data_IF_760857700723
#
_entry.id   IF_760857700723
#
_cell.length_a   1.000
_cell.length_b   1.000
_cell.length_c   1.000
_cell.angle_alpha   90.00
_cell.angle_beta   90.00
_cell.angle_gamma   90.00
#
_symmetry.space_group_name_H-M   'P 1'
#
loop_
_entity.id
_entity.type
_entity.pdbx_description
1 polymer ?
#
# COMPACT_ATOMS: atom_id res chain seq x y z
N UNK A 1 14.59 -35.40 -4.25
CA UNK A 1 14.99 -34.66 -3.47
C UNK A 1 15.32 -34.49 -2.10
N UNK A 2 15.29 -35.78 -1.32
CA UNK A 2 15.53 -35.51 0.12
C UNK A 2 16.90 -35.00 0.33
N UNK A 3 18.37 -35.97 -0.37
CA UNK A 3 19.12 -35.62 0.60
C UNK A 3 19.99 -34.58 0.22
N UNK A 4 19.98 -33.62 -0.40
CA UNK A 4 20.91 -32.19 -0.37
C UNK A 4 19.84 -30.95 0.69
N UNK A 5 18.79 -31.66 0.76
CA UNK A 5 18.45 -30.88 2.00
C UNK A 5 18.62 -31.14 3.76
N UNK A 6 18.78 -33.00 3.64
CA UNK A 6 19.31 -33.51 5.07
C UNK A 6 20.74 -32.93 5.18
N UNK A 7 21.82 -33.07 4.18
CA UNK A 7 23.21 -32.23 4.06
C UNK A 7 23.47 -30.70 4.40
N UNK A 8 22.51 -29.95 3.96
CA UNK A 8 22.28 -28.36 4.29
C UNK A 8 21.80 -28.39 6.00
N UNK A 9 21.33 -29.05 6.34
CA UNK A 9 20.74 -29.03 7.51
C UNK A 9 21.52 -29.28 8.85
N UNK A 10 22.03 -30.69 8.36
CA UNK A 10 23.03 -30.95 9.08
C UNK A 10 24.85 -30.12 9.25
N UNK A 11 24.64 -29.79 8.04
CA UNK A 11 26.07 -28.39 7.89
C UNK A 11 25.67 -27.05 8.85
N UNK A 12 23.84 -27.08 8.76
CA UNK A 12 23.62 -25.67 9.51
C UNK A 12 24.44 -25.43 11.06
N UNK A 13 23.81 -26.90 11.60
CA UNK A 13 23.85 -27.55 12.93
C UNK A 13 25.21 -27.35 13.46
N UNK A 14 26.11 -27.92 12.73
CA UNK A 14 27.72 -27.70 12.45
C UNK A 14 28.03 -26.36 12.41
N UNK A 15 27.97 -25.81 12.22
CA UNK A 15 27.99 -24.20 12.22
C UNK A 15 27.29 -23.57 13.29
N UNK A 16 26.01 -23.76 13.69
CA UNK A 16 25.56 -22.87 14.79
C UNK A 16 25.64 -23.38 16.05
N UNK A 17 26.42 -24.67 15.82
CA UNK A 17 26.49 -24.91 17.22
C UNK A 17 28.70 -24.23 17.77
N UNK A 18 28.88 -23.87 17.09
CA UNK A 18 30.51 -23.64 17.37
C UNK A 18 30.35 -22.19 17.20
N UNK A 19 29.46 -21.32 17.79
CA UNK A 19 29.07 -19.72 17.66
C UNK A 19 30.62 -19.40 18.43
N UNK A 20 31.31 -18.53 17.40
CA UNK A 20 32.19 -17.62 17.76
C UNK A 20 31.74 -16.36 16.26
N UNK A 21 30.86 -15.24 16.93
CA UNK A 21 30.17 -14.49 16.19
C UNK A 21 30.10 -13.79 14.52
N UNK A 22 30.24 -14.86 14.27
CA UNK A 22 30.30 -14.89 12.12
C UNK A 22 28.94 -15.78 12.38
N UNK A 23 27.38 -15.19 12.45
CA UNK A 23 27.06 -15.66 11.58
C UNK A 23 27.08 -16.34 10.05
N UNK A 24 26.53 -17.51 10.00
CA UNK A 24 27.32 -18.35 8.73
C UNK A 24 26.23 -17.99 7.55
N UNK A 25 26.72 -17.06 6.74
CA UNK A 25 25.58 -17.17 5.69
C UNK A 25 24.78 -18.39 5.34
N UNK A 26 23.52 -18.15 5.16
CA UNK A 26 22.73 -19.23 4.54
C UNK A 26 23.74 -20.05 3.15
N UNK A 27 24.24 -18.61 2.20
CA UNK A 27 25.47 -19.20 1.03
C UNK A 27 26.59 -20.07 2.06
N UNK A 28 27.19 -19.76 2.90
CA UNK A 28 28.19 -20.74 3.40
C UNK A 28 27.64 -22.33 3.74
N UNK A 29 26.71 -21.96 4.34
CA UNK A 29 26.35 -23.14 5.05
C UNK A 29 26.08 -23.94 3.13
N UNK A 30 25.13 -23.56 2.29
CA UNK A 30 25.05 -24.46 1.28
C UNK A 30 25.92 -24.61 0.48
N UNK A 31 27.17 -23.57 0.13
CA UNK A 31 28.55 -24.25 0.09
C UNK A 31 29.12 -25.30 0.50
N UNK A 32 29.57 -25.56 1.60
CA UNK A 32 29.68 -26.15 2.83
C UNK A 32 29.39 -27.92 2.30
N UNK A 33 27.69 -27.48 2.34
CA UNK A 33 26.95 -28.95 2.19
C UNK A 33 26.65 -29.34 0.91
N UNK A 34 26.81 -28.48 0.01
CA UNK A 34 26.44 -29.34 -1.21
C UNK A 34 27.79 -29.12 -2.70
N UNK A 35 28.82 -28.31 -1.82
CA UNK A 35 29.87 -28.16 -2.88
C UNK A 35 29.78 -27.25 -4.20
N UNK A 36 30.95 -26.89 -4.28
CA UNK A 36 30.86 -25.61 -5.58
C UNK A 36 31.69 -26.51 -6.90
N UNK A 37 31.25 -26.40 -7.73
CA UNK A 37 32.17 -26.54 -9.43
C UNK A 37 31.56 -25.35 -10.44
N UNK A 38 33.08 -25.36 -10.95
CA UNK A 38 32.81 -23.77 -12.11
C UNK A 38 32.63 -22.63 -11.63
N UNK A 39 32.52 -22.15 -10.09
CA UNK A 39 32.08 -20.94 -8.99
C UNK A 39 30.51 -21.00 -8.66
N UNK A 40 30.08 -22.22 -9.34
CA UNK A 40 28.79 -22.42 -8.71
C UNK A 40 28.35 -23.51 -7.69
N UNK A 41 27.36 -23.51 -6.57
CA UNK A 41 26.92 -24.65 -5.62
C UNK A 41 26.13 -25.53 -6.22
N UNK A 42 25.85 -26.63 -6.13
CA UNK A 42 26.10 -27.68 -7.16
C UNK A 42 24.27 -27.74 -6.57
N UNK A 43 23.61 -28.23 -7.74
CA UNK A 43 22.03 -28.13 -7.05
C UNK A 43 21.14 -26.68 -7.28
N UNK A 44 22.04 -25.48 -6.85
CA UNK A 44 21.44 -24.49 -6.56
C UNK A 44 21.49 -23.27 -7.63
N UNK A 45 22.56 -23.33 -8.17
CA UNK A 45 22.84 -23.04 -9.60
C UNK A 45 23.89 -21.50 -9.31
N UNK A 46 23.74 -20.48 -10.50
CA UNK A 46 24.74 -19.20 -9.84
C UNK A 46 24.42 -18.34 -8.49
N UNK A 47 25.37 -18.33 -7.47
CA UNK A 47 25.03 -17.40 -6.27
C UNK A 47 25.99 -16.10 -6.68
N UNK A 48 24.62 -15.01 -6.15
CA UNK A 48 25.32 -13.77 -6.59
C UNK A 48 25.55 -13.44 -5.27
N UNK A 49 26.96 -13.23 -5.13
CA UNK A 49 27.71 -13.17 -3.31
C UNK A 49 27.35 -11.82 -3.60
N UNK A 50 26.30 -11.41 -2.97
CA UNK A 50 26.13 -9.63 -3.21
C UNK A 50 26.16 -8.95 -4.30
N UNK A 51 25.10 -7.93 -4.64
CA UNK A 51 25.53 -6.96 -5.43
C UNK A 51 27.05 -5.99 -4.80
N UNK A 52 27.78 -6.30 -5.86
CA UNK A 52 28.82 -5.18 -5.78
C UNK A 52 28.13 -3.65 -5.59
N UNK A 53 28.74 -3.17 -4.34
CA UNK A 53 28.14 -1.54 -4.43
C UNK A 53 28.15 -0.75 -5.18
N UNK A 54 29.37 -1.22 -6.28
CA UNK A 54 29.43 -0.22 -7.69
C UNK A 54 28.87 -0.75 -8.70
N UNK A 55 28.20 -1.84 -8.33
CA UNK A 55 27.23 -2.55 -9.91
C UNK A 55 25.65 -2.15 -9.58
N UNK A 56 25.46 -0.86 -9.23
CA UNK A 56 24.15 -0.27 -9.40
C UNK A 56 24.34 0.56 -10.61
N UNK A 57 24.77 0.13 -11.81
CA UNK A 57 24.78 0.31 -13.13
C UNK A 57 25.01 -0.37 -14.23
N UNK A 58 24.08 -1.78 -14.54
CA UNK A 58 24.48 -2.28 -15.85
C UNK A 58 23.11 -3.71 -15.57
N UNK A 59 22.35 -3.16 -15.29
CA UNK A 59 20.75 -3.95 -15.19
C UNK A 59 20.14 -3.31 -16.09
N UNK A 60 19.69 -3.92 -17.32
CA UNK A 60 18.93 -3.11 -18.43
C UNK A 60 17.77 -1.80 -18.21
N UNK A 61 18.09 -0.80 -18.88
CA UNK A 61 16.94 0.33 -18.98
C UNK A 61 15.52 -0.07 -19.38
N UNK A 62 15.26 -1.63 -19.52
CA UNK A 62 14.04 -2.12 -19.45
C UNK A 62 13.08 -1.92 -18.33
N UNK A 63 13.85 -2.16 -17.34
CA UNK A 63 12.74 -1.83 -16.27
C UNK A 63 12.94 -0.59 -16.06
N UNK A 64 13.45 0.63 -16.20
CA UNK A 64 12.64 1.92 -16.00
C UNK A 64 12.14 2.39 -16.58
N UNK A 65 11.60 1.69 -17.81
CA UNK A 65 9.80 2.10 -18.22
C UNK A 65 8.90 1.88 -17.69
N UNK A 66 9.13 0.12 -16.95
CA UNK A 66 8.16 -0.13 -16.66
C UNK A 66 8.48 0.78 -15.16
N UNK A 67 8.83 1.02 -14.53
CA UNK A 67 8.51 1.93 -13.26
C UNK A 67 8.17 3.03 -13.41
N UNK A 68 8.28 4.38 -14.37
CA UNK A 68 8.21 4.80 -14.53
C UNK A 68 6.58 5.07 -15.31
N UNK A 69 6.07 4.04 -15.77
CA UNK A 69 5.09 4.01 -15.96
C UNK A 69 3.67 3.42 -15.03
N UNK A 70 4.14 2.69 -14.32
CA UNK A 70 3.83 2.55 -12.91
C UNK A 70 3.47 3.30 -11.57
N UNK A 71 4.53 4.60 -11.55
CA UNK A 71 4.48 5.58 -11.16
C UNK A 71 3.58 6.46 -11.61
N UNK A 72 3.36 6.80 -13.16
CA UNK A 72 2.42 7.47 -13.87
C UNK A 72 1.30 7.03 -13.36
N UNK A 73 0.79 5.90 -13.61
CA UNK A 73 0.11 5.41 -13.37
C UNK A 73 -0.95 5.78 -11.99
N UNK A 74 0.55 5.18 -10.96
CA UNK A 74 -0.46 5.73 -9.80
C UNK A 74 -1.03 7.03 -9.52
N UNK A 75 0.39 7.97 -9.94
CA UNK A 75 -0.25 9.43 -9.71
C UNK A 75 -1.57 10.10 -10.35
N UNK A 76 -1.86 9.56 -11.56
CA UNK A 76 -2.91 9.38 -12.53
C UNK A 76 -4.63 8.98 -11.79
N UNK A 77 -3.86 7.53 -10.69
CA UNK A 77 -5.12 7.08 -10.09
C UNK A 77 -5.53 8.45 -8.93
N UNK A 78 -4.78 8.31 -8.10
CA UNK A 78 -4.80 9.31 -7.00
C UNK A 78 -5.30 10.65 -6.98
N UNK A 79 -4.79 11.21 -8.40
CA UNK A 79 -5.41 12.16 -8.57
C UNK A 79 -6.63 12.57 -9.25
N UNK A 80 -7.56 11.45 -9.93
CA UNK A 80 -8.37 10.99 -10.25
C UNK A 80 -9.79 10.94 -8.93
N UNK A 81 -8.99 9.85 -7.95
CA UNK A 81 -9.99 9.72 -6.63
C UNK A 81 -10.05 10.99 -5.85
N UNK A 82 -8.94 11.82 -5.36
CA UNK A 82 -8.87 12.75 -5.00
C UNK A 82 -9.65 13.77 -5.80
N UNK A 83 -10.27 14.27 -7.50
CA UNK A 83 -10.45 15.09 -8.02
C UNK A 83 -12.03 14.82 -7.65
N UNK A 84 -12.50 13.16 -7.83
CA UNK A 84 -13.74 12.66 -7.60
C UNK A 84 -14.30 13.05 -5.94
N UNK A 85 -13.47 12.89 -5.03
CA UNK A 85 -13.49 13.10 -3.48
C UNK A 85 -14.15 14.26 -3.42
N UNK A 86 -12.92 15.25 -4.08
CA UNK A 86 -13.62 16.98 -3.78
C UNK A 86 -14.89 16.99 -4.43
N UNK A 87 -15.35 17.05 -5.65
CA UNK A 87 -16.41 17.16 -6.25
C UNK A 87 -17.57 16.02 -5.53
N UNK A 88 -17.54 15.18 -5.12
CA UNK A 88 -18.45 14.57 -4.25
C UNK A 88 -19.02 15.10 -2.87
N UNK A 89 -17.81 15.96 -2.61
CA UNK A 89 -17.81 16.83 -1.16
C UNK A 89 -18.71 18.33 -1.22
N UNK A 90 -17.78 18.88 -2.22
CA UNK A 90 -18.35 20.17 -2.82
C UNK A 90 -20.25 19.74 -3.08
N UNK A 91 -20.85 18.93 -4.03
CA UNK A 91 -21.91 18.89 -4.16
C UNK A 91 -22.73 18.23 -2.83
N UNK A 92 -22.04 17.38 -2.00
CA UNK A 92 -22.90 17.15 -0.70
C UNK A 92 -22.95 18.12 0.01
N UNK A 93 -21.99 19.07 0.29
CA UNK A 93 -22.03 20.73 0.96
C UNK A 93 -23.15 21.72 0.09
N UNK A 94 -23.21 21.73 -0.93
CA UNK A 94 -24.29 22.29 -1.84
C UNK A 94 -25.78 21.67 -1.41
N UNK A 95 -25.97 20.30 -1.51
CA UNK A 95 -26.97 19.74 -1.55
C UNK A 95 -27.98 20.04 0.24
N UNK A 96 -26.38 19.95 1.26
CA UNK A 96 -26.73 20.55 2.81
C UNK A 96 -26.80 21.62 3.07
N UNK A 97 -26.55 22.91 2.30
CA UNK A 97 -26.70 23.93 2.28
C UNK A 97 -28.48 24.22 1.80
N UNK A 98 -28.69 23.87 0.49
CA UNK A 98 -29.60 23.98 -0.08
C UNK A 98 -30.70 23.10 0.78
N UNK A 99 -30.47 22.10 1.08
CA UNK A 99 -31.36 21.97 2.23
C UNK A 99 -32.00 22.89 3.89
N UNK A 100 -30.65 22.73 4.23
CA UNK A 100 -31.00 23.57 5.62
C UNK A 100 -31.93 25.09 5.41
N UNK A 101 -31.59 25.19 4.14
CA UNK A 101 -32.32 26.77 3.56
C UNK A 101 -33.60 26.52 3.41
N UNK A 102 -34.06 25.54 2.93
CA UNK A 102 -35.72 25.11 3.16
C UNK A 102 -35.92 24.70 4.45
N UNK A 103 -35.00 23.89 5.08
CA UNK A 103 -35.55 23.87 6.22
C UNK A 103 -36.22 25.18 7.02
N UNK A 104 -35.22 26.16 7.14
CA UNK A 104 -35.45 27.58 7.57
C UNK A 104 -36.40 28.26 6.99
N UNK A 105 -36.75 28.32 5.51
CA UNK A 105 -38.01 28.87 4.58
C UNK A 105 -38.89 28.13 5.23
N UNK A 106 -39.35 26.94 5.68
CA UNK A 106 -40.56 26.10 6.43
C UNK A 106 -40.88 26.73 7.59
N UNK A 107 -39.67 26.69 8.10
CA UNK A 107 -40.08 26.96 9.69
C UNK A 107 -40.19 28.45 10.17
N UNK A 108 -40.18 29.53 9.16
CA UNK A 108 -40.52 30.71 8.79
C UNK A 108 -42.15 31.17 8.41
N UNK A 109 -42.48 29.94 7.65
CA UNK A 109 -43.48 29.56 7.32
C UNK A 109 -44.69 29.28 8.06
N UNK A 110 -43.95 27.67 9.00
CA UNK A 110 -44.56 27.66 9.73
C UNK A 110 -44.96 28.92 11.39
N UNK A 111 -44.32 29.66 11.31
CA UNK A 111 -44.49 30.91 12.32
C UNK A 111 -45.33 31.31 11.76
N UNK A 112 -45.39 32.07 10.81
CA UNK A 112 -46.34 32.90 10.16
C UNK A 112 -47.88 32.23 10.61
N UNK A 113 -47.96 31.14 9.81
CA UNK A 113 -49.27 30.39 9.79
C UNK A 113 -50.13 30.45 11.21
N UNK A 114 -48.93 29.69 11.90
CA UNK A 114 -49.21 29.52 13.51
C UNK A 114 -49.70 31.03 14.80
N UNK A 115 -49.15 32.34 14.04
CA UNK A 115 -49.32 33.51 14.31
C UNK A 115 -50.85 34.27 13.59
N UNK A 116 -51.10 33.09 12.39
CA UNK A 116 -52.20 33.73 11.84
C UNK A 116 -53.35 33.07 12.21
N UNK A 117 -53.51 31.97 12.68
CA UNK A 117 -54.53 31.48 13.19
C UNK A 117 -54.42 31.89 14.77
N UNK A 118 -53.62 31.70 15.47
CA UNK A 118 -54.27 32.45 16.94
C UNK A 118 -54.72 33.82 17.18
N UNK A 119 -54.43 35.02 15.84
CA UNK A 119 -55.07 36.08 15.70
C UNK A 119 -57.05 36.08 15.45
N UNK A 120 -57.07 35.21 14.21
CA UNK A 120 -58.05 34.54 13.64
C UNK A 120 -59.24 34.01 15.06
N UNK A 121 -58.52 33.29 15.96
CA UNK A 121 -59.27 32.82 16.70
C UNK A 121 -60.18 34.23 18.05
N UNK A 122 -59.15 35.26 18.32
CA UNK A 122 -59.21 36.04 19.10
C UNK A 122 -60.11 37.23 18.57
N UNK A 123 -60.19 37.61 17.69
CA UNK A 123 -61.21 38.17 16.80
C UNK A 123 -63.04 37.51 16.41
N UNK A 124 -62.91 36.31 17.20
CA UNK A 124 -64.38 35.60 17.27
C UNK A 124 -65.03 35.79 18.35
N UNK A 125 -64.61 36.74 19.45
CA UNK A 125 -65.11 36.34 21.03
C UNK A 125 -65.65 37.71 21.03
#
# INVERSE_FOLDING_TARGET
MGQNKQRIQNEARRLGDNSSSEISDEYDVMKHALGERRGHIRGVGRVVKSVPAEMSSSYSTQSQGWQQNWEQQMREQVQQEVQTQMNENLHKMQADFARRFEEMRQSFQQQKDSQNEEEEESESD
#
